data_IF_876027036448
#
_entry.id   IF_876027036448
#
_cell.length_a   1.000
_cell.length_b   1.000
_cell.length_c   1.000
_cell.angle_alpha   90.00
_cell.angle_beta   90.00
_cell.angle_gamma   90.00
#
_symmetry.space_group_name_H-M   'P 1'
#
loop_
_entity.id
_entity.type
_entity.pdbx_description
1 polymer ?
#
# COMPACT_ATOMS: atom_id res chain seq x y z
N UNK A 1 -10.88 9.29 17.41
CA UNK A 1 -10.58 7.76 17.39
C UNK A 1 -9.84 7.59 16.75
N UNK A 2 -8.64 6.22 17.39
CA UNK A 2 -7.90 5.29 16.50
C UNK A 2 -8.47 4.09 16.24
N UNK A 3 -7.91 3.71 14.70
CA UNK A 3 -8.73 2.36 14.34
C UNK A 3 -8.54 1.62 14.65
N UNK A 4 -8.63 0.06 14.82
CA UNK A 4 -7.85 -1.14 14.71
C UNK A 4 -7.61 -1.50 13.58
N UNK A 5 -6.17 -2.50 13.25
CA UNK A 5 -6.09 -3.00 12.11
C UNK A 5 -6.98 -4.06 11.80
N UNK A 6 -8.17 -4.50 12.60
CA UNK A 6 -8.83 -5.04 11.99
C UNK A 6 -10.55 -4.52 11.75
N UNK A 7 -10.46 -3.69 12.27
CA UNK A 7 -11.56 -2.70 11.61
C UNK A 7 -11.21 -2.00 9.83
N UNK A 8 -9.66 -1.56 9.70
CA UNK A 8 -9.28 -0.57 8.58
C UNK A 8 -9.31 -2.27 7.65
N UNK A 9 -8.66 -3.35 8.25
CA UNK A 9 -8.62 -4.56 7.04
C UNK A 9 -10.34 -4.32 6.41
N UNK A 10 -11.47 -4.38 7.61
CA UNK A 10 -12.95 -4.59 6.89
C UNK A 10 -13.43 -3.61 6.13
N UNK A 11 -12.86 -2.30 6.46
CA UNK A 11 -13.58 -1.04 5.94
C UNK A 11 -12.45 -1.25 4.29
N UNK A 12 -10.94 -1.09 3.80
CA UNK A 12 -10.67 -1.76 3.04
C UNK A 12 -11.46 -2.72 2.03
N UNK A 13 -11.34 -3.56 2.61
CA UNK A 13 -12.15 -4.75 1.80
C UNK A 13 -13.20 -4.57 1.16
N UNK A 14 -14.41 -3.82 1.86
CA UNK A 14 -15.19 -3.32 1.33
C UNK A 14 -14.99 -1.55 0.35
N UNK A 15 -14.45 -1.00 0.87
CA UNK A 15 -13.72 0.21 0.05
C UNK A 15 -14.17 0.09 -1.99
N UNK A 16 -14.76 0.76 -2.77
CA UNK A 16 -15.19 0.25 -3.89
C UNK A 16 -14.36 0.04 -4.63
N UNK A 17 -13.49 1.11 -4.73
CA UNK A 17 -12.08 1.20 -5.90
C UNK A 17 -11.66 -0.16 -5.53
N UNK A 18 -10.80 -0.63 -4.07
CA UNK A 18 -10.35 -2.00 -4.13
C UNK A 18 -11.39 -3.11 -4.19
N UNK A 19 -12.09 -2.89 -3.82
CA UNK A 19 -13.27 -4.40 -3.92
C UNK A 19 -14.19 -4.93 -5.36
N UNK A 20 -14.04 -3.50 -6.46
CA UNK A 20 -13.93 -4.29 -8.04
C UNK A 20 -13.08 -4.70 -8.45
N UNK A 21 -12.72 -3.90 -8.26
CA UNK A 21 -10.72 -4.37 -8.57
C UNK A 21 -10.21 -6.00 -8.11
N UNK A 22 -10.93 -6.12 -7.28
CA UNK A 22 -11.14 -7.87 -6.38
C UNK A 22 -9.68 -7.86 -5.90
N UNK A 23 -8.69 -6.49 -5.29
CA UNK A 23 -7.85 -6.20 -4.09
C UNK A 23 -8.26 -6.50 -2.99
N UNK A 24 -7.67 -7.51 -2.09
CA UNK A 24 -8.34 -7.81 -0.79
C UNK A 24 -7.14 -7.57 0.14
N UNK A 25 -7.47 -6.89 1.15
CA UNK A 25 -6.48 -6.87 2.31
C UNK A 25 -6.54 -8.64 3.19
N UNK A 26 -5.27 -8.93 3.40
CA UNK A 26 -5.50 -10.36 3.87
C UNK A 26 -5.45 -10.25 5.84
N UNK A 27 -4.29 -9.20 6.09
CA UNK A 27 -4.34 -8.89 7.52
C UNK A 27 -3.33 -7.10 7.30
N UNK A 28 -3.51 -6.25 8.16
CA UNK A 28 -2.16 -5.59 8.41
C UNK A 28 -1.90 -6.34 10.20
N UNK A 29 -0.54 -5.88 9.90
CA UNK A 29 0.37 -6.30 11.20
C UNK A 29 0.38 -5.64 12.28
N UNK A 30 0.41 -5.37 13.36
CA UNK A 30 0.66 -4.88 14.62
C UNK A 30 1.14 -2.94 14.57
N UNK A 31 0.65 -2.24 14.95
CA UNK A 31 0.68 -0.77 14.99
C UNK A 31 0.80 -0.59 13.68
N UNK A 32 0.32 -1.14 12.52
CA UNK A 32 0.07 -1.08 10.92
C UNK A 32 1.89 -0.75 10.46
N UNK A 33 2.53 -1.85 10.88
CA UNK A 33 4.11 -1.80 10.55
C UNK A 33 4.11 -3.03 9.69
N UNK A 34 2.65 -3.41 8.76
CA UNK A 34 2.82 -3.87 7.77
C UNK A 34 1.28 -4.75 7.23
N UNK A 35 1.37 -4.59 5.87
CA UNK A 35 -0.15 -5.08 4.96
C UNK A 35 0.19 -6.57 4.33
N UNK A 36 -0.56 -7.58 4.21
CA UNK A 36 -0.66 -8.36 3.16
C UNK A 36 -1.87 -8.48 2.76
N UNK A 37 -1.63 -7.91 0.87
CA UNK A 37 -2.57 -7.90 0.33
C UNK A 37 -2.89 -8.86 -0.87
N UNK A 38 -3.91 -9.24 -1.33
CA UNK A 38 -3.87 -10.31 -2.62
C UNK A 38 -5.02 -9.75 -3.81
N UNK A 39 -4.20 -9.82 -4.76
CA UNK A 39 -4.98 -9.69 -6.18
C UNK A 39 -5.81 -11.01 -6.75
N UNK A 40 -6.89 -10.81 -6.76
CA UNK A 40 -7.62 -11.81 -7.52
C UNK A 40 -7.71 -11.65 -9.18
N UNK A 41 -7.28 -12.66 -9.39
CA UNK A 41 -7.82 -12.78 -10.87
C UNK A 41 -9.24 -13.53 -10.63
N UNK A 42 -9.82 -12.31 -11.88
CA UNK A 42 -11.05 -12.33 -12.13
C UNK A 42 -11.50 -11.81 -13.00
N UNK A 43 -12.92 -12.26 -13.90
CA UNK A 43 -13.07 -11.46 -15.31
C UNK A 43 -13.21 -9.76 -14.67
N UNK A 44 -13.67 -8.75 -13.43
CA UNK A 44 -13.31 -8.22 -13.35
C UNK A 44 -12.21 -7.38 -13.86
N UNK A 45 -10.92 -7.95 -13.65
CA UNK A 45 -10.25 -7.17 -13.58
C UNK A 45 -9.32 -7.71 -14.80
N UNK A 46 -9.69 -8.40 -15.52
CA UNK A 46 -8.93 -8.78 -17.08
C UNK A 46 -8.61 -8.19 -17.91
N UNK A 47 -7.66 -7.64 -18.78
CA UNK A 47 -6.99 -7.27 -19.68
C UNK A 47 -7.74 -7.79 -20.94
N UNK A 48 -7.49 -7.54 -22.76
CA UNK A 48 -7.20 -7.87 -23.51
C UNK A 48 -6.61 -9.37 -23.56
N UNK A 49 -5.41 -9.67 -22.93
CA UNK A 49 -4.50 -10.81 -22.87
C UNK A 49 -4.63 -11.94 -22.10
N UNK A 50 -6.09 -11.50 -21.34
CA UNK A 50 -6.59 -12.31 -19.73
C UNK A 50 -5.49 -12.52 -18.75
N UNK A 51 -4.67 -11.74 -18.70
CA UNK A 51 -4.10 -11.13 -17.18
C UNK A 51 -4.78 -10.24 -16.79
N UNK A 52 -4.11 -10.12 -15.91
CA UNK A 52 -4.74 -8.98 -14.48
C UNK A 52 -4.15 -7.96 -15.42
N UNK A 53 -5.13 -6.76 -15.40
CA UNK A 53 -4.99 -5.40 -16.25
C UNK A 53 -3.69 -4.65 -15.28
N UNK A 54 -3.48 -4.18 -15.67
CA UNK A 54 -2.07 -3.32 -15.42
C UNK A 54 -2.41 -2.30 -14.38
N UNK A 55 -3.79 -1.52 -14.81
CA UNK A 55 -4.24 -0.54 -14.00
C UNK A 55 -4.93 -0.95 -12.53
N UNK A 56 -5.16 -2.49 -12.31
CA UNK A 56 -5.43 -3.24 -11.11
C UNK A 56 -4.19 -3.37 -10.59
N UNK A 57 -3.37 -3.79 -10.91
CA UNK A 57 -2.11 -4.21 -10.15
C UNK A 57 -1.21 -2.54 -9.67
N UNK A 58 -1.38 -1.62 -10.82
CA UNK A 58 -1.04 -0.16 -9.68
C UNK A 58 -1.93 0.37 -9.01
N UNK A 59 -3.55 0.03 -8.77
CA UNK A 59 -4.43 0.84 -7.95
C UNK A 59 -4.25 -0.10 -6.55
N UNK A 60 -3.99 -1.97 -6.78
CA UNK A 60 -3.57 -2.10 -5.54
C UNK A 60 -1.90 -1.65 -4.68
N UNK A 61 -1.20 -1.31 -5.80
CA UNK A 61 -0.19 -0.58 -5.18
C UNK A 61 -0.07 0.95 -3.91
N UNK A 62 -0.82 1.66 -5.14
CA UNK A 62 -1.17 3.05 -4.49
C UNK A 62 -1.21 3.42 -2.93
N UNK A 63 -2.49 2.95 -2.35
CA UNK A 63 -3.27 3.02 -1.37
C UNK A 63 -2.02 2.89 0.31
N UNK A 64 -1.53 1.32 -0.38
CA UNK A 64 -1.17 1.20 1.20
C UNK A 64 0.21 1.69 1.97
N UNK A 65 1.18 2.00 1.46
CA UNK A 65 2.02 2.83 1.90
C UNK A 65 1.28 4.29 2.49
N UNK A 66 0.49 4.47 2.15
CA UNK A 66 -0.01 5.86 2.74
C UNK A 66 -0.51 5.56 3.71
N UNK A 67 -1.13 4.73 3.47
CA UNK A 67 -1.94 4.41 4.76
C UNK A 67 -1.28 3.72 6.26
N UNK A 68 -0.47 2.93 5.86
CA UNK A 68 0.58 2.95 6.75
C UNK A 68 1.11 3.83 7.76
N UNK A 69 2.10 4.62 7.22
CA UNK A 69 2.60 5.49 7.24
C UNK A 69 1.26 7.04 8.23
N UNK A 70 0.22 6.57 7.52
CA UNK A 70 -1.16 7.69 8.35
C UNK A 70 -1.25 6.89 10.06
N UNK A 71 -1.20 5.77 9.33
CA UNK A 71 -1.97 4.72 11.01
C UNK A 71 -0.83 5.03 11.88
N UNK A 72 0.66 4.73 11.61
CA UNK A 72 1.60 4.52 12.58
C UNK A 72 1.97 6.06 13.08
N UNK A 73 2.17 7.00 12.09
CA UNK A 73 2.07 8.43 13.07
C UNK A 73 1.12 9.05 13.76
N UNK A 74 -0.58 8.66 13.39
CA UNK A 74 -1.77 8.81 14.11
C UNK A 74 -1.86 8.30 15.56
N UNK A 75 -0.65 6.53 16.05
CA UNK A 75 -0.54 5.92 16.77
C UNK A 75 0.76 6.49 17.60
N UNK A 76 1.31 7.41 16.96
CA UNK A 76 3.03 8.51 18.04
C UNK A 76 2.26 9.83 18.17
N UNK A 77 0.23 10.14 18.08
CA UNK A 77 -0.18 11.20 18.32
C UNK A 77 0.20 12.04 17.36
N UNK A 78 0.41 12.26 16.34
CA UNK A 78 1.09 13.13 14.92
C UNK A 78 -0.67 13.30 14.31
N UNK A 79 -0.67 14.33 13.75
CA UNK A 79 -1.85 14.74 13.18
C UNK A 79 -1.16 15.22 11.42
N UNK A 80 -1.17 14.20 10.86
CA UNK A 80 -0.90 14.61 9.43
C UNK A 80 -1.43 13.90 8.28
N UNK A 81 -1.28 14.87 7.06
CA UNK A 81 -1.72 13.86 6.00
C UNK A 81 -0.53 13.72 5.17
N UNK A 82 -0.89 12.31 4.54
CA UNK A 82 -0.34 11.05 3.62
C UNK A 82 -0.99 11.07 2.25
N UNK A 83 -0.27 10.75 1.32
CA UNK A 83 -0.75 10.63 -0.09
C UNK A 83 0.71 10.12 -0.75
N UNK A 84 0.33 9.80 -1.63
CA UNK A 84 1.29 9.14 -2.36
C UNK A 84 1.83 10.46 -3.82
N UNK A 85 2.42 10.74 -4.00
CA UNK A 85 3.15 12.18 -4.54
C UNK A 85 3.24 11.59 -5.75
N UNK A 86 4.24 10.51 -6.21
CA UNK A 86 4.36 9.99 -7.61
C UNK A 86 4.85 8.36 -7.62
N UNK A 87 4.70 7.72 -8.27
CA UNK A 87 5.24 6.66 -8.49
C UNK A 87 5.38 5.73 -10.06
N UNK A 88 6.76 5.35 -10.11
CA UNK A 88 7.33 4.16 -11.43
C UNK A 88 6.39 3.06 -11.17
N UNK A 89 5.84 2.41 -12.44
CA UNK A 89 5.27 1.07 -12.32
C UNK A 89 6.44 0.27 -13.49
N UNK A 90 6.98 -1.22 -13.03
CA UNK A 90 7.68 -1.75 -13.84
C UNK A 90 6.82 -3.21 -14.08
N UNK A 91 6.02 -3.28 -15.71
CA UNK A 91 5.73 -4.68 -15.38
C UNK A 91 6.41 -5.43 -16.28
N UNK A 92 6.52 -6.64 -15.14
CA UNK A 92 8.05 -7.40 -15.74
C UNK A 92 7.41 -8.92 -16.17
N UNK A 93 6.06 -8.97 -15.79
CA UNK A 93 5.77 -9.96 -16.40
C UNK A 93 3.87 -10.48 -16.45
N UNK A 94 3.34 -10.89 -17.22
CA UNK A 94 1.77 -10.35 -17.02
C UNK A 94 1.24 -11.49 -15.99
N UNK A 95 0.36 -11.02 -15.05
CA UNK A 95 0.03 -11.49 -14.10
C UNK A 95 -1.32 -12.61 -14.51
N UNK A 96 -0.84 -13.80 -14.76
CA UNK A 96 -1.55 -14.87 -15.36
C UNK A 96 -2.59 -15.67 -13.88
N UNK A 97 -1.67 -15.08 -12.70
CA UNK A 97 -2.87 -16.24 -11.42
C UNK A 97 -2.96 -14.95 -10.44
N UNK A 98 -3.50 -15.54 -9.87
CA UNK A 98 -3.45 -14.44 -8.06
C UNK A 98 -2.14 -13.78 -8.05
N UNK A 99 -2.17 -12.48 -7.55
CA UNK A 99 -1.34 -12.03 -7.51
C UNK A 99 -1.21 -11.47 -5.48
N UNK A 100 0.27 -11.23 -5.21
CA UNK A 100 0.42 -11.06 -3.79
C UNK A 100 1.65 -10.44 -3.55
N UNK A 101 1.36 -9.47 -2.33
CA UNK A 101 2.39 -8.89 -1.79
C UNK A 101 1.91 -8.42 -0.73
N UNK A 102 3.48 -7.87 -0.04
CA UNK A 102 3.49 -7.63 1.59
C UNK A 102 4.05 -6.33 1.65
N UNK A 103 4.06 -5.38 2.65
CA UNK A 103 4.69 -4.33 2.59
C UNK A 103 4.77 -4.16 4.33
N UNK A 104 6.36 -3.79 4.92
CA UNK A 104 6.53 -4.02 5.57
C UNK A 104 7.23 -2.28 5.96
N UNK A 105 7.33 -1.67 7.08
CA UNK A 105 7.88 -0.47 7.31
C UNK A 105 8.83 -0.54 8.98
N UNK A 106 9.56 0.00 9.61
CA UNK A 106 10.03 -0.69 10.71
C UNK A 106 9.52 0.91 11.69
N UNK A 107 9.99 0.32 12.88
CA UNK A 107 9.65 1.52 13.90
C UNK A 107 10.90 2.28 13.93
N UNK A 108 12.31 1.99 13.32
CA UNK A 108 13.25 3.09 13.36
C UNK A 108 12.64 4.03 11.77
N UNK A 109 12.19 3.20 10.87
CA UNK A 109 11.49 4.16 9.74
C UNK A 109 10.78 5.40 10.65
N UNK A 110 9.71 4.81 11.07
CA UNK A 110 8.70 5.58 12.06
C UNK A 110 9.59 6.64 12.89
N UNK A 111 10.18 6.18 13.49
CA UNK A 111 10.90 7.36 14.54
C UNK A 111 11.84 8.78 13.52
N UNK A 112 12.61 7.84 12.74
CA UNK A 112 12.87 9.01 11.55
C UNK A 112 12.23 9.53 11.32
N UNK A 113 10.78 9.22 10.52
CA UNK A 113 9.81 10.13 10.12
C UNK A 113 9.24 11.56 11.24
N UNK A 114 9.20 10.92 12.64
CA UNK A 114 8.46 11.74 12.97
C UNK A 114 9.45 12.87 13.73
N UNK A 115 11.11 12.66 13.86
CA UNK A 115 12.05 13.42 13.69
C UNK A 115 12.30 14.28 12.74
N UNK A 116 12.03 14.00 11.26
CA UNK A 116 11.87 15.27 10.40
C UNK A 116 10.34 16.11 10.68
N UNK A 117 9.72 15.15 10.79
CA UNK A 117 8.15 16.01 11.31
C UNK A 117 8.16 16.97 11.50
N UNK A 118 8.91 16.54 12.47
CA UNK A 118 8.94 18.04 14.09
C UNK A 118 9.99 18.64 13.67
N UNK A 119 11.34 18.65 13.08
CA UNK A 119 12.31 19.61 12.33
C UNK A 119 11.47 20.64 11.36
N UNK A 120 10.92 19.50 10.46
CA UNK A 120 10.60 20.51 9.12
C UNK A 120 8.97 20.81 8.64
N UNK A 121 8.47 19.90 9.23
CA UNK A 121 6.58 19.75 9.15
C UNK A 121 6.57 18.89 7.98
N UNK A 122 6.87 18.63 7.14
CA UNK A 122 7.12 17.64 5.87
C UNK A 122 8.30 16.82 5.75
N UNK A 123 7.66 15.86 5.18
CA UNK A 123 8.95 14.47 4.99
C UNK A 123 8.37 13.87 3.73
N UNK A 124 9.10 13.08 2.84
CA UNK A 124 9.43 12.85 1.71
C UNK A 124 10.14 11.00 1.40
N UNK A 125 9.17 10.02 0.99
CA UNK A 125 9.19 8.61 1.68
C UNK A 125 9.49 7.52 0.45
N UNK A 126 10.64 7.56 -0.21
CA UNK A 126 10.72 6.48 -1.30
C UNK A 126 10.74 5.20 -0.78
N UNK A 127 9.50 4.46 -1.71
CA UNK A 127 9.31 2.94 -1.16
C UNK A 127 9.27 2.19 -2.31
N UNK A 128 9.91 1.16 -2.18
CA UNK A 128 9.72 -0.20 -3.50
C UNK A 128 8.34 -0.92 -2.97
N UNK A 129 8.32 -1.65 -3.77
CA UNK A 129 7.10 -2.59 -4.04
C UNK A 129 7.40 -3.63 -4.77
N UNK A 130 7.22 -5.10 -4.52
CA UNK A 130 7.75 -6.07 -5.42
C UNK A 130 6.30 -7.00 -5.35
N UNK A 131 5.65 -7.21 -6.74
CA UNK A 131 4.36 -7.81 -6.36
C UNK A 131 4.23 -8.86 -7.44
N UNK A 132 4.05 -10.35 -6.55
CA UNK A 132 4.36 -12.00 -7.28
C UNK A 132 3.20 -12.47 -7.41
N UNK A 133 3.75 -13.15 -8.36
CA UNK A 133 2.42 -14.30 -8.52
C UNK A 133 2.23 -15.71 -7.64
N UNK A 134 1.78 -16.63 -8.13
CA UNK A 134 1.46 -18.01 -6.60
C UNK A 134 2.96 -18.59 -7.12
N UNK A 135 3.80 -18.68 -7.86
CA UNK A 135 5.36 -18.68 -8.02
C UNK A 135 6.21 -18.34 -6.65
N UNK A 136 5.54 -17.04 -6.73
CA UNK A 136 7.17 -16.33 -6.04
C UNK A 136 7.89 -15.01 -7.52
N UNK A 137 7.11 -15.33 -8.46
CA UNK A 137 7.87 -14.96 -9.57
C UNK A 137 7.48 -13.24 -9.84
N UNK A 138 8.38 -11.89 -9.63
CA UNK A 138 7.96 -10.86 -9.80
C UNK A 138 7.24 -10.47 -10.81
N UNK A 139 6.08 -10.39 -10.80
CA UNK A 139 5.11 -9.60 -12.03
C UNK A 139 5.35 -8.04 -12.28
N UNK A 140 5.29 -6.98 -11.40
CA UNK A 140 5.70 -5.91 -11.19
C UNK A 140 6.62 -5.12 -10.45
N UNK A 141 7.15 -4.43 -10.32
CA UNK A 141 7.76 -4.04 -9.27
C UNK A 141 7.32 -2.31 -9.55
N UNK A 142 6.93 -1.50 -8.01
CA UNK A 142 6.64 -0.09 -7.64
C UNK A 142 7.63 0.67 -7.06
N UNK A 143 8.12 1.75 -7.70
CA UNK A 143 8.59 2.84 -6.91
C UNK A 143 7.61 3.69 -6.41
N UNK A 144 7.52 4.10 -5.55
CA UNK A 144 6.80 5.25 -4.73
C UNK A 144 7.43 6.50 -3.93
N UNK A 145 6.78 7.45 -4.21
CA UNK A 145 7.07 8.29 -3.28
C UNK A 145 5.57 8.85 -2.71
N UNK A 146 6.05 9.03 -1.62
CA UNK A 146 4.89 9.27 -0.48
C UNK A 146 5.06 10.59 0.36
N UNK A 147 4.33 11.35 0.29
CA UNK A 147 4.75 12.92 1.35
C UNK A 147 3.99 12.68 2.21
N UNK A 148 4.40 13.20 3.00
CA UNK A 148 3.88 13.38 4.54
C UNK A 148 4.05 14.59 5.05
N UNK A 149 2.52 15.51 5.67
CA UNK A 149 3.08 16.76 6.26
C UNK A 149 2.28 16.78 7.39
N UNK A 150 2.82 17.27 8.69
CA UNK A 150 2.11 17.75 9.80
C UNK A 150 1.32 18.66 9.44
N UNK A 151 0.28 18.34 10.34
CA UNK A 151 -1.21 19.43 10.56
C UNK A 151 -0.44 20.33 12.43
N UNK A 152 -1.21 21.23 11.87
CA UNK A 152 -1.01 21.92 13.29
C UNK A 152 -2.40 21.66 14.36
#
# INVERSE_FOLDING_TARGET
MLISENTLKWVMRFYPPLLFQRIWVRHFDTDFLGVDVKIFKSLFNLNYNRSIFGGTIYAAADPFYAVLYYQAMRRKGYKVIVWQKAAEIFYLKPGMSNLYFNITITKEEINTLSETLDETGKAEQYCTLEIKDVRGEICARVISLVYIRKLD
#
